data_IF_286433644249
#
_entry.id   IF_286433644249
#
_cell.length_a   1.000
_cell.length_b   1.000
_cell.length_c   1.000
_cell.angle_alpha   90.00
_cell.angle_beta   90.00
_cell.angle_gamma   90.00
#
_symmetry.space_group_name_H-M   'P 1'
#
loop_
_entity.id
_entity.type
_entity.pdbx_description
1 polymer ?
#
# COMPACT_ATOMS: atom_id res chain seq x y z
N UNK A 1 15.47 -47.81 49.44
CA UNK A 1 14.79 -48.54 50.56
C UNK A 1 13.69 -47.66 50.75
N UNK A 2 12.63 -48.36 51.17
CA UNK A 2 11.25 -48.45 51.43
C UNK A 2 10.23 -47.34 50.84
N UNK A 3 9.06 -47.16 49.82
CA UNK A 3 8.34 -47.65 49.98
C UNK A 3 7.25 -46.91 51.21
N UNK A 4 6.14 -46.44 51.40
CA UNK A 4 4.30 -46.71 50.97
C UNK A 4 3.30 -45.93 50.98
N UNK A 5 2.90 -45.84 49.97
CA UNK A 5 0.99 -45.73 49.80
C UNK A 5 0.47 -44.05 50.98
N UNK A 6 -0.01 -43.43 51.01
CA UNK A 6 -1.45 -43.74 50.51
C UNK A 6 -2.68 -42.82 49.65
N UNK A 7 -3.05 -42.83 48.45
CA UNK A 7 -4.34 -42.93 48.49
C UNK A 7 -5.45 -42.25 49.27
N UNK A 8 -6.03 -40.96 48.79
CA UNK A 8 -7.83 -40.74 48.70
C UNK A 8 -8.66 -40.78 47.46
N UNK A 9 -9.57 -41.36 46.99
CA UNK A 9 -10.16 -41.46 46.16
C UNK A 9 -11.38 -40.84 46.32
N UNK A 10 -11.80 -39.46 45.60
CA UNK A 10 -13.06 -39.39 45.54
C UNK A 10 -13.50 -39.10 44.03
N UNK A 11 -14.84 -40.25 43.80
CA UNK A 11 -15.77 -40.52 42.74
C UNK A 11 -16.69 -39.41 42.34
N UNK A 12 -16.99 -39.61 41.09
CA UNK A 12 -17.66 -38.78 39.93
C UNK A 12 -19.36 -38.72 40.77
N UNK A 13 -20.35 -37.92 40.06
CA UNK A 13 -20.99 -38.23 39.38
C UNK A 13 -21.25 -38.13 37.91
N UNK A 14 -21.23 -38.29 36.86
CA UNK A 14 -21.55 -38.29 35.09
C UNK A 14 -23.28 -37.80 35.35
N UNK A 15 -23.91 -36.51 34.74
CA UNK A 15 -25.41 -36.94 34.10
C UNK A 15 -25.35 -36.06 32.87
N UNK A 16 -25.56 -36.92 31.59
CA UNK A 16 -25.99 -36.68 30.31
C UNK A 16 -27.56 -35.62 30.02
N UNK A 17 -27.34 -35.23 29.12
CA UNK A 17 -28.56 -34.51 29.00
C UNK A 17 -28.31 -33.67 27.36
N UNK A 18 -28.90 -34.96 26.37
CA UNK A 18 -29.68 -34.52 24.93
C UNK A 18 -29.43 -33.10 24.03
N UNK A 19 -29.24 -34.32 22.76
CA UNK A 19 -28.94 -33.19 21.40
C UNK A 19 -30.19 -31.95 21.22
N UNK A 20 -29.74 -31.20 20.53
CA UNK A 20 -30.41 -30.23 19.27
C UNK A 20 -30.15 -30.18 18.34
N UNK A 21 -30.55 -30.53 17.31
CA UNK A 21 -29.71 -30.82 15.63
C UNK A 21 -30.39 -29.82 15.20
N UNK A 22 -29.78 -28.94 14.54
CA UNK A 22 -29.97 -27.65 13.93
C UNK A 22 -29.48 -27.56 12.37
N UNK A 23 -29.69 -27.87 11.37
CA UNK A 23 -28.98 -28.08 9.62
C UNK A 23 -29.15 -26.66 9.56
N UNK A 24 -28.00 -26.42 8.78
CA UNK A 24 -27.99 -25.78 7.68
C UNK A 24 -27.06 -26.01 7.16
N UNK A 25 -28.12 -26.75 5.97
CA UNK A 25 -27.73 -26.54 4.47
C UNK A 25 -27.76 -25.11 3.70
N UNK A 26 -26.52 -24.68 3.82
CA UNK A 26 -26.12 -23.91 3.41
C UNK A 26 -25.28 -23.48 2.74
N UNK A 27 -25.23 -23.52 1.44
CA UNK A 27 -24.82 -23.08 -0.33
C UNK A 27 -23.27 -22.79 -0.42
N UNK A 28 -22.55 -23.68 -0.43
CA UNK A 28 -20.86 -22.95 -1.15
C UNK A 28 -20.89 -22.61 -2.32
N UNK A 29 -21.39 -21.00 -1.74
CA UNK A 29 -20.95 -20.31 -3.43
C UNK A 29 -19.48 -20.47 -3.71
N UNK A 30 -19.26 -20.73 -4.53
CA UNK A 30 -17.54 -20.52 -4.72
C UNK A 30 -16.90 -18.94 -4.58
N UNK A 31 -16.19 -19.01 -4.10
CA UNK A 31 -15.02 -17.98 -3.31
C UNK A 31 -14.34 -16.75 -5.09
N UNK A 32 -14.52 -17.55 -5.99
CA UNK A 32 -14.21 -16.94 -7.37
C UNK A 32 -15.39 -15.90 -7.48
N UNK A 33 -16.51 -15.41 -7.41
CA UNK A 33 -17.52 -14.74 -7.46
C UNK A 33 -17.29 -13.74 -6.37
N UNK A 34 -16.77 -13.59 -5.23
CA UNK A 34 -16.07 -12.43 -4.57
C UNK A 34 -15.28 -11.80 -4.87
N UNK A 35 -14.02 -12.37 -6.05
CA UNK A 35 -12.79 -11.67 -6.50
C UNK A 35 -13.41 -10.50 -7.53
N UNK A 36 -14.83 -11.31 -8.60
CA UNK A 36 -14.73 -10.55 -9.71
C UNK A 36 -15.48 -9.10 -9.32
N UNK A 37 -16.26 -9.53 -8.08
CA UNK A 37 -16.91 -8.20 -7.94
C UNK A 37 -16.88 -6.96 -6.98
N UNK A 38 -15.68 -7.48 -6.40
CA UNK A 38 -14.56 -6.69 -5.88
C UNK A 38 -14.03 -5.79 -6.39
N UNK A 39 -13.16 -6.26 -7.68
CA UNK A 39 -12.79 -5.49 -8.84
C UNK A 39 -13.54 -4.59 -9.33
N UNK A 40 -14.65 -4.84 -9.16
CA UNK A 40 -15.62 -3.17 -10.11
C UNK A 40 -16.43 -3.03 -8.84
N UNK A 41 -15.86 -2.77 -7.69
CA UNK A 41 -17.15 -2.00 -6.37
C UNK A 41 -15.86 -1.06 -6.20
N UNK A 42 -14.46 -0.98 -6.68
CA UNK A 42 -13.84 0.47 -5.90
C UNK A 42 -13.84 1.31 -6.86
N UNK A 43 -14.96 1.61 -7.99
CA UNK A 43 -15.10 2.11 -8.70
C UNK A 43 -16.13 3.66 -7.95
N UNK A 44 -15.74 4.91 -7.58
CA UNK A 44 -15.94 5.79 -7.16
C UNK A 44 -16.61 5.56 -5.96
N UNK A 45 -15.48 5.86 -5.37
CA UNK A 45 -15.69 6.66 -3.31
C UNK A 45 -15.51 7.96 -4.05
N UNK A 46 -16.94 8.53 -4.05
CA UNK A 46 -16.73 10.16 -4.41
C UNK A 46 -17.60 10.46 -3.52
N UNK A 47 -15.75 11.12 -2.69
CA UNK A 47 -15.68 12.31 -2.06
C UNK A 47 -15.10 13.23 -2.71
N UNK A 48 -15.51 14.38 -3.11
CA UNK A 48 -15.03 15.88 -3.85
C UNK A 48 -14.80 15.22 -4.99
N UNK A 49 -15.02 15.22 -6.21
CA UNK A 49 -14.13 15.64 -7.40
C UNK A 49 -13.00 14.66 -7.75
N UNK A 50 -12.30 14.23 -6.99
CA UNK A 50 -10.99 13.37 -7.17
C UNK A 50 -11.42 11.78 -6.98
N UNK A 51 -11.34 11.07 -8.19
CA UNK A 51 -11.68 10.00 -8.70
C UNK A 51 -10.10 9.04 -7.52
N UNK A 52 -10.38 8.22 -7.03
CA UNK A 52 -9.26 7.73 -6.50
C UNK A 52 -9.07 6.21 -7.18
N UNK A 53 -8.09 5.75 -7.24
CA UNK A 53 -7.64 4.09 -8.13
C UNK A 53 -6.92 3.48 -7.05
N UNK A 54 -7.19 2.18 -7.53
CA UNK A 54 -6.46 1.52 -6.83
C UNK A 54 -5.33 0.77 -7.55
N UNK A 55 -3.87 1.19 -7.15
CA UNK A 55 -3.04 0.29 -7.52
C UNK A 55 -2.41 -0.78 -6.99
N UNK A 56 -2.45 -1.79 -8.20
CA UNK A 56 -1.72 -3.29 -7.57
C UNK A 56 -0.26 -3.22 -7.09
N UNK A 57 -0.09 -4.45 -6.35
CA UNK A 57 1.44 -5.11 -6.53
C UNK A 57 1.52 -5.32 -8.10
N UNK A 58 3.02 -4.79 -8.21
CA UNK A 58 3.37 -5.36 -9.84
C UNK A 58 3.48 -4.04 -10.43
N UNK A 59 2.86 -3.39 -10.94
CA UNK A 59 2.07 -2.53 -11.51
C UNK A 59 3.08 -1.21 -11.69
N UNK A 60 3.45 -0.94 -13.06
CA UNK A 60 4.49 -0.25 -13.51
C UNK A 60 4.02 1.09 -13.58
N UNK A 61 4.75 2.18 -13.15
CA UNK A 61 4.41 3.44 -13.23
C UNK A 61 5.31 4.01 -14.61
N UNK A 62 4.85 4.95 -15.40
CA UNK A 62 5.64 5.62 -16.20
C UNK A 62 5.41 7.24 -16.25
N UNK A 63 6.66 7.69 -17.07
CA UNK A 63 6.85 9.31 -16.73
C UNK A 63 5.91 10.03 -17.52
N UNK A 64 5.17 9.76 -18.27
CA UNK A 64 4.45 10.13 -19.78
C UNK A 64 3.86 9.58 -20.25
N UNK A 65 2.55 10.24 -20.78
CA UNK A 65 1.84 9.12 -21.79
C UNK A 65 2.32 8.60 -22.88
N UNK A 66 3.29 8.79 -23.46
CA UNK A 66 4.02 7.97 -24.30
C UNK A 66 4.50 6.04 -23.63
N UNK A 67 4.11 5.87 -22.39
CA UNK A 67 4.75 5.07 -21.77
C UNK A 67 5.97 4.39 -21.68
N UNK A 68 7.25 5.17 -22.19
CA UNK A 68 8.37 4.46 -22.65
C UNK A 68 9.08 4.86 -21.63
N UNK A 69 9.30 6.15 -20.69
CA UNK A 69 10.21 5.83 -19.53
C UNK A 69 9.30 5.71 -18.13
N UNK A 70 10.28 4.82 -17.35
CA UNK A 70 9.85 4.23 -16.76
C UNK A 70 10.23 5.26 -15.37
N UNK A 71 9.17 5.51 -14.21
CA UNK A 71 9.64 5.97 -13.08
C UNK A 71 9.33 4.83 -11.83
N UNK A 72 8.79 3.81 -11.70
CA UNK A 72 8.74 2.57 -11.07
C UNK A 72 8.31 1.94 -11.59
N UNK A 73 9.71 0.60 -11.63
CA UNK A 73 9.01 -0.43 -12.71
C UNK A 73 8.09 -1.85 -11.63
N UNK A 74 8.33 -2.04 -10.71
CA UNK A 74 7.14 -2.65 -9.92
C UNK A 74 7.07 -1.81 -8.79
N UNK A 75 5.66 -1.77 -8.48
CA UNK A 75 5.29 -1.33 -7.34
C UNK A 75 4.93 -2.54 -6.31
N UNK A 76 5.52 -2.20 -4.78
CA UNK A 76 5.85 -3.05 -3.98
C UNK A 76 4.90 -3.54 -2.90
N UNK A 77 4.15 -2.61 -2.61
CA UNK A 77 2.79 -3.00 -2.35
C UNK A 77 1.39 -1.85 -2.81
N UNK A 78 0.44 -2.53 -2.67
CA UNK A 78 -0.48 -1.73 -2.92
C UNK A 78 -1.01 -0.42 -2.55
N UNK A 79 -1.60 0.56 -3.21
CA UNK A 79 -1.81 1.66 -2.99
C UNK A 79 -2.76 2.48 -3.19
N UNK A 80 -3.57 3.25 -2.64
CA UNK A 80 -4.80 4.34 -3.39
C UNK A 80 -4.02 5.46 -3.71
N UNK A 81 -4.17 5.84 -4.84
CA UNK A 81 -3.60 6.93 -5.78
C UNK A 81 -4.77 7.99 -6.51
N UNK A 82 -4.63 9.55 -6.04
CA UNK A 82 -5.51 10.05 -6.70
C UNK A 82 -5.44 10.37 -8.22
N UNK A 83 -6.80 10.27 -9.14
CA UNK A 83 -6.46 9.96 -10.55
C UNK A 83 -7.03 11.24 -11.03
N UNK A 84 -6.15 11.94 -11.66
CA UNK A 84 -5.97 13.05 -12.12
C UNK A 84 -6.62 13.38 -13.55
N UNK A 85 -6.44 12.37 -14.75
CA UNK A 85 -6.59 12.14 -15.85
C UNK A 85 -6.93 10.79 -16.41
N UNK A 86 -7.55 10.29 -17.30
CA UNK A 86 -7.89 9.24 -17.81
C UNK A 86 -8.94 9.32 -19.07
N UNK A 87 -7.57 8.05 -19.81
CA UNK A 87 -8.42 7.98 -21.76
C UNK A 87 -8.30 6.48 -21.89
N UNK A 88 -8.63 6.42 -22.38
CA UNK A 88 -8.74 4.81 -23.43
C UNK A 88 -7.09 3.94 -23.10
N UNK A 89 -5.76 4.34 -23.01
CA UNK A 89 -4.67 3.97 -23.09
C UNK A 89 -4.53 3.89 -21.86
N UNK A 90 -4.26 4.69 -20.57
CA UNK A 90 -3.24 5.41 -19.70
C UNK A 90 -4.50 5.73 -18.54
N UNK A 91 -4.36 5.95 -17.27
CA UNK A 91 -4.47 6.86 -16.14
C UNK A 91 -3.31 7.59 -15.51
N UNK A 92 -3.57 9.18 -15.55
CA UNK A 92 -2.62 9.79 -14.65
C UNK A 92 -2.94 9.58 -13.34
N UNK A 93 -1.63 9.52 -12.55
CA UNK A 93 -2.23 9.04 -11.15
C UNK A 93 -1.28 10.40 -10.61
N UNK A 94 -1.26 10.69 -9.14
CA UNK A 94 -0.92 11.20 -8.25
C UNK A 94 -0.92 10.88 -6.90
N UNK A 95 0.63 11.08 -6.64
CA UNK A 95 0.15 10.62 -4.61
C UNK A 95 1.56 11.08 -3.87
N UNK A 96 1.67 11.64 -2.91
CA UNK A 96 1.97 11.56 -1.86
C UNK A 96 3.16 11.01 -1.34
N UNK A 97 4.55 11.19 -1.11
CA UNK A 97 5.05 9.77 -0.74
C UNK A 97 6.20 10.19 -0.41
N UNK A 98 7.79 9.22 0.63
CA UNK A 98 8.11 9.79 1.23
C UNK A 98 9.31 9.37 0.51
N UNK A 99 10.79 9.85 0.50
CA UNK A 99 12.05 9.68 0.61
C UNK A 99 12.63 10.16 1.92
N UNK A 100 14.31 9.15 1.90
CA UNK A 100 14.73 9.37 3.39
C UNK A 100 15.87 10.61 2.44
N UNK A 101 16.13 11.41 3.89
CA UNK A 101 16.79 12.49 3.09
C UNK A 101 18.54 11.72 2.72
N UNK A 102 19.07 10.77 2.98
CA UNK A 102 20.16 10.16 2.85
C UNK A 102 20.09 9.64 1.02
N UNK A 103 19.13 9.75 0.73
CA UNK A 103 18.76 9.20 -0.82
C UNK A 103 18.60 10.02 -2.37
N UNK A 104 18.11 11.30 -1.51
CA UNK A 104 17.83 12.44 -2.45
C UNK A 104 18.68 13.20 -2.19
N UNK A 105 18.79 14.01 -3.01
CA UNK A 105 19.63 15.58 -3.21
C UNK A 105 18.39 16.74 -3.63
N UNK A 106 18.35 17.42 -2.75
CA UNK A 106 18.06 18.70 -2.86
C UNK A 106 18.73 20.07 -4.08
N UNK A 107 18.03 20.18 -4.86
CA UNK A 107 18.90 20.87 -5.91
C UNK A 107 19.49 22.03 -5.73
N UNK A 108 19.14 23.04 -4.49
CA UNK A 108 19.46 23.93 -4.83
C UNK A 108 19.41 24.83 -3.00
N UNK A 109 19.72 25.00 -2.81
CA UNK A 109 19.59 26.19 -1.38
C UNK A 109 17.73 26.28 -0.83
N UNK A 110 16.94 25.88 -0.54
CA UNK A 110 16.15 25.52 -0.32
C UNK A 110 15.05 26.43 0.72
N UNK A 111 16.00 27.30 1.61
CA UNK A 111 15.72 28.04 2.60
C UNK A 111 15.03 29.25 2.35
N UNK A 112 14.83 29.60 0.77
CA UNK A 112 13.88 31.08 0.70
C UNK A 112 13.10 30.66 -1.22
N UNK A 113 12.79 29.67 -1.30
CA UNK A 113 12.07 29.19 -2.41
C UNK A 113 11.30 28.41 -2.43
N UNK A 114 10.26 28.89 -2.89
CA UNK A 114 8.75 28.83 -2.71
C UNK A 114 8.59 27.51 -3.76
N UNK A 115 9.43 26.77 -4.98
CA UNK A 115 9.11 25.62 -4.61
C UNK A 115 11.07 25.28 -4.78
N UNK A 116 11.15 23.62 -4.44
CA UNK A 116 12.24 22.93 -4.29
C UNK A 116 11.92 21.68 -5.00
N UNK A 117 13.13 21.43 -5.55
CA UNK A 117 13.22 20.17 -6.41
C UNK A 117 13.73 19.07 -5.22
N UNK A 118 13.68 17.78 -5.35
CA UNK A 118 14.21 17.04 -4.90
C UNK A 118 14.51 15.65 -5.96
N UNK A 119 15.76 15.33 -5.98
CA UNK A 119 16.11 14.33 -6.57
C UNK A 119 16.56 13.11 -6.43
N UNK A 120 15.79 12.03 -6.10
CA UNK A 120 15.93 10.35 -5.81
C UNK A 120 16.59 9.75 -6.63
N UNK A 121 17.63 9.14 -6.03
CA UNK A 121 19.20 7.92 -6.69
C UNK A 121 18.21 6.80 -7.16
N UNK A 122 18.27 6.30 -8.08
CA UNK A 122 17.50 4.72 -8.50
C UNK A 122 17.68 3.80 -7.18
N UNK A 123 16.90 2.48 -7.76
CA UNK A 123 17.18 1.45 -6.67
C UNK A 123 16.72 1.53 -5.04
N UNK A 124 16.08 3.09 -5.00
CA UNK A 124 16.03 3.03 -3.44
C UNK A 124 14.57 3.33 -3.28
N UNK A 125 14.35 2.87 -1.67
CA UNK A 125 12.49 2.86 -1.45
C UNK A 125 12.37 4.27 -1.37
N UNK A 126 11.41 4.41 -1.86
CA UNK A 126 9.84 5.61 -1.25
C UNK A 126 9.03 4.81 -1.08
N UNK A 127 8.26 5.79 -0.12
CA UNK A 127 7.49 4.93 0.92
C UNK A 127 6.35 5.85 0.73
N UNK A 128 5.18 5.10 0.82
CA UNK A 128 3.87 5.98 1.70
C UNK A 128 3.94 6.74 2.64
N UNK A 129 4.95 6.14 3.48
CA UNK A 129 4.11 6.42 4.97
C UNK A 129 5.94 6.51 5.40
N UNK A 130 6.13 7.45 6.30
CA UNK A 130 8.07 7.66 6.72
C UNK A 130 7.85 6.66 8.64
N UNK A 131 8.53 6.06 8.72
CA UNK A 131 9.25 5.55 9.61
C UNK A 131 8.52 4.68 9.93
N UNK A 132 7.96 3.90 9.20
CA UNK A 132 7.13 2.40 8.92
C UNK A 132 7.64 0.85 8.57
N UNK A 133 7.16 0.29 8.66
CA UNK A 133 7.81 -1.31 8.08
C UNK A 133 7.67 -1.03 6.95
N UNK A 134 8.11 -2.31 5.82
CA UNK A 134 8.59 -2.81 5.05
C UNK A 134 7.19 -2.69 4.24
N UNK A 135 5.63 -2.81 4.56
CA UNK A 135 4.68 -2.52 4.19
C UNK A 135 4.18 -1.15 3.64
N UNK A 136 5.01 -0.31 4.03
CA UNK A 136 4.80 1.46 3.79
C UNK A 136 5.87 1.57 2.26
N UNK A 137 6.33 0.15 2.05
CA UNK A 137 7.27 0.75 0.63
C UNK A 137 6.44 0.98 -0.78
N UNK A 138 6.14 1.89 -1.21
CA UNK A 138 5.83 2.12 -2.45
C UNK A 138 6.43 0.98 -3.82
N UNK A 139 7.78 1.69 -3.73
CA UNK A 139 8.64 1.29 -4.92
C UNK A 139 9.56 1.37 -5.12
N UNK A 140 10.30 1.14 -6.28
CA UNK A 140 12.07 1.94 -6.00
C UNK A 140 11.98 2.80 -7.18
N UNK A 141 12.66 3.73 -7.77
CA UNK A 141 12.92 4.58 -8.79
C UNK A 141 13.69 3.63 -10.02
N UNK A 142 13.60 3.76 -10.90
CA UNK A 142 14.41 2.76 -11.87
C UNK A 142 15.60 4.01 -12.41
N UNK A 143 15.32 5.35 -12.41
CA UNK A 143 16.28 6.54 -12.56
C UNK A 143 16.62 7.47 -11.95
N UNK A 144 17.26 8.31 -11.74
CA UNK A 144 17.44 9.28 -11.44
C UNK A 144 16.18 10.25 -11.34
N UNK A 145 15.05 10.58 -10.49
CA UNK A 145 13.78 11.05 -10.60
C UNK A 145 13.50 12.38 -9.95
N UNK A 146 13.37 13.60 -10.44
CA UNK A 146 12.97 15.03 -9.50
C UNK A 146 11.79 15.06 -9.65
N UNK A 147 11.00 15.51 -8.29
CA UNK A 147 9.94 15.79 -7.83
C UNK A 147 9.84 17.13 -7.56
N UNK A 148 8.51 17.51 -7.28
CA UNK A 148 8.33 18.69 -6.62
C UNK A 148 8.54 17.84 -5.17
N UNK A 149 9.06 18.77 -4.16
CA UNK A 149 8.90 18.63 -2.65
C UNK A 149 7.75 19.12 -2.01
N UNK A 150 7.10 18.94 -0.85
CA UNK A 150 5.93 19.14 -0.63
C UNK A 150 6.09 20.15 1.12
N UNK A 151 6.97 19.40 1.46
CA UNK A 151 6.68 20.11 2.77
C UNK A 151 8.58 20.19 3.13
N UNK A 152 8.36 21.29 4.11
CA UNK A 152 9.60 22.07 4.63
C UNK A 152 9.62 21.86 6.12
N UNK A 153 9.35 21.13 6.97
CA UNK A 153 9.26 20.84 8.07
C UNK A 153 9.79 19.26 9.11
N UNK A 154 10.91 19.19 9.27
CA UNK A 154 10.73 19.05 10.91
C UNK A 154 11.11 17.48 10.88
N UNK A 155 11.08 16.18 10.33
CA UNK A 155 11.92 15.46 10.12
C UNK A 155 13.00 15.38 9.61
N UNK A 156 14.28 15.44 10.02
CA UNK A 156 15.33 16.11 9.12
C UNK A 156 15.89 14.99 8.42
N UNK A 157 15.32 13.65 8.68
CA UNK A 157 15.32 12.10 7.83
C UNK A 157 14.63 11.64 6.47
N UNK A 158 13.51 12.72 6.41
CA UNK A 158 13.00 12.82 4.95
C UNK A 158 11.85 13.50 4.79
N UNK A 159 11.55 13.37 3.23
CA UNK A 159 11.78 14.55 1.83
C UNK A 159 10.25 14.10 2.02
N UNK A 160 8.76 14.89 2.25
CA UNK A 160 7.94 14.43 1.24
C UNK A 160 7.98 14.87 -0.19
N UNK A 161 7.56 14.19 -1.15
CA UNK A 161 7.07 14.52 -2.39
C UNK A 161 5.93 14.44 -2.88
N UNK A 162 5.98 15.16 -4.30
CA UNK A 162 4.76 14.54 -4.78
C UNK A 162 4.72 14.00 -6.29
N UNK A 163 4.65 12.64 -6.61
CA UNK A 163 4.79 11.69 -7.75
C UNK A 163 3.56 12.12 -8.26
N UNK A 164 4.30 12.37 -9.75
CA UNK A 164 3.14 12.46 -11.08
C UNK A 164 3.41 11.39 -11.76
N UNK A 165 2.70 10.46 -12.05
CA UNK A 165 2.50 9.27 -13.11
C UNK A 165 1.49 8.95 -14.05
N UNK A 166 1.96 7.99 -14.94
CA UNK A 166 1.14 6.86 -15.83
C UNK A 166 0.86 5.96 -15.72
N UNK A 167 -0.23 5.31 -15.53
CA UNK A 167 -0.39 3.67 -15.86
C UNK A 167 -1.05 3.24 -17.09
N UNK A 168 -0.50 2.24 -17.79
CA UNK A 168 -1.06 1.64 -18.61
C UNK A 168 -2.27 0.97 -18.04
N UNK A 169 -3.03 1.16 -19.25
CA UNK A 169 -4.65 0.23 -19.02
C UNK A 169 -4.50 -1.02 -19.73
#
# INVERSE_FOLDING_TARGET
MLAVREKFLSREPYTKKKRVLIGFIGLILPIAVAMIAFNSFVRRAEDNNRTSYLITQGETIYKDEELQKIIVSSLKNPAIVSVVEENENWIKIQKELYAFSSIALVSQDCSFLPICEISIYPGKNIRMFPNSADESIFGETESIQTFDRLDFSYDENWYQFRLVGYIKK
#
